data_IF_073523485262
#
_entry.id   IF_073523485262
#
_cell.length_a   1.000
_cell.length_b   1.000
_cell.length_c   1.000
_cell.angle_alpha   90.00
_cell.angle_beta   90.00
_cell.angle_gamma   90.00
#
_symmetry.space_group_name_H-M   'P 1'
#
loop_
_entity.id
_entity.type
_entity.pdbx_description
1 polymer ?
#
# COMPACT_ATOMS: atom_id res chain seq x y z
N UNK A 1 -19.09 -26.38 4.07
CA UNK A 1 -18.05 -25.54 4.90
C UNK A 1 -17.17 -25.41 3.85
N UNK A 2 -17.03 -24.00 3.28
CA UNK A 2 -16.54 -23.90 2.48
C UNK A 2 -14.98 -23.62 1.74
N UNK A 3 -14.26 -24.14 1.35
CA UNK A 3 -12.71 -24.14 1.58
C UNK A 3 -12.14 -23.01 2.30
N UNK A 4 -12.72 -21.24 1.88
CA UNK A 4 -12.45 -20.18 2.62
C UNK A 4 -12.72 -20.43 3.80
N UNK A 5 -13.93 -20.55 4.26
CA UNK A 5 -14.43 -20.96 5.36
C UNK A 5 -13.60 -22.22 6.23
N UNK A 6 -13.33 -22.82 6.00
CA UNK A 6 -12.43 -24.06 6.67
C UNK A 6 -11.14 -22.91 7.56
N UNK A 7 -9.89 -22.34 5.93
CA UNK A 7 -9.07 -21.37 6.07
C UNK A 7 -9.22 -20.65 7.18
N UNK A 8 -10.41 -19.98 7.03
CA UNK A 8 -10.80 -18.87 8.28
C UNK A 8 -10.98 -19.30 9.36
N UNK A 9 -11.12 -20.44 9.82
CA UNK A 9 -11.68 -21.13 10.97
C UNK A 9 -9.91 -21.85 11.58
N UNK A 10 -9.31 -22.17 10.72
CA UNK A 10 -8.36 -22.10 11.20
C UNK A 10 -7.31 -21.19 11.64
N UNK A 11 -7.46 -20.03 10.54
CA UNK A 11 -6.60 -18.67 11.13
C UNK A 11 -7.32 -18.34 12.74
N UNK A 12 -8.87 -18.47 13.13
CA UNK A 12 -9.20 -18.22 14.03
C UNK A 12 -8.69 -18.98 15.28
N UNK A 13 -8.02 -20.41 15.01
CA UNK A 13 -7.66 -21.16 15.97
C UNK A 13 -6.07 -20.90 15.75
N UNK A 14 -5.64 -20.59 14.75
CA UNK A 14 -4.44 -20.27 15.15
C UNK A 14 -4.02 -18.52 15.98
N UNK A 15 -4.88 -18.13 15.95
CA UNK A 15 -4.60 -16.94 16.91
C UNK A 15 -5.66 -16.97 18.58
N UNK A 16 -5.34 -18.47 18.55
CA UNK A 16 -6.37 -18.59 20.26
C UNK A 16 -7.27 -17.78 20.18
N UNK A 17 -8.58 -17.61 19.31
CA UNK A 17 -9.70 -16.68 19.46
C UNK A 17 -10.67 -17.93 19.22
N UNK A 18 -11.81 -17.22 19.79
CA UNK A 18 -13.21 -18.17 19.15
C UNK A 18 -13.82 -17.03 17.91
N UNK A 19 -14.65 -18.01 17.20
CA UNK A 19 -15.46 -17.12 16.54
C UNK A 19 -15.94 -15.74 16.97
N UNK A 20 -16.38 -15.38 18.08
CA UNK A 20 -17.11 -14.17 18.55
C UNK A 20 -15.62 -12.93 18.99
N UNK A 21 -15.02 -13.68 19.89
CA UNK A 21 -13.71 -12.51 19.83
C UNK A 21 -13.20 -12.67 18.83
N UNK A 22 -12.66 -12.90 17.87
CA UNK A 22 -11.96 -12.71 16.82
C UNK A 22 -12.63 -11.52 15.75
N UNK A 23 -14.06 -11.61 15.44
CA UNK A 23 -15.00 -11.06 15.07
C UNK A 23 -15.02 -9.62 15.87
N UNK A 24 -15.04 -9.46 16.69
CA UNK A 24 -14.72 -8.09 17.44
C UNK A 24 -13.51 -7.58 17.55
N UNK A 25 -12.30 -8.39 17.28
CA UNK A 25 -11.22 -7.97 17.01
C UNK A 25 -10.98 -7.26 15.68
N UNK A 26 -11.48 -7.82 14.61
CA UNK A 26 -11.10 -6.82 13.48
C UNK A 26 -12.73 -6.40 13.04
N UNK A 27 -13.46 -5.83 14.19
CA UNK A 27 -14.31 -5.11 14.44
C UNK A 27 -15.60 -5.34 12.62
N UNK A 28 -16.04 -6.84 12.95
CA UNK A 28 -17.12 -7.12 11.98
C UNK A 28 -17.91 -7.95 12.62
N UNK A 29 -19.00 -7.95 12.30
CA UNK A 29 -20.23 -8.66 13.14
C UNK A 29 -20.06 -10.30 12.80
N UNK A 30 -20.22 -10.56 13.90
CA UNK A 30 -20.12 -12.24 14.75
C UNK A 30 -21.15 -12.90 13.44
N UNK A 31 -22.40 -12.69 13.00
CA UNK A 31 -22.92 -13.18 11.75
C UNK A 31 -22.52 -13.38 10.47
N UNK A 32 -22.20 -12.32 10.49
CA UNK A 32 -21.59 -12.29 8.61
C UNK A 32 -20.43 -12.95 9.06
N UNK A 33 -19.40 -13.23 9.91
CA UNK A 33 -18.32 -14.21 9.43
C UNK A 33 -19.10 -15.87 9.81
N UNK A 34 -19.97 -16.30 10.85
CA UNK A 34 -20.89 -17.16 10.84
C UNK A 34 -21.30 -17.78 9.40
N UNK A 35 -21.89 -16.85 8.72
CA UNK A 35 -22.14 -16.80 7.27
C UNK A 35 -21.27 -16.98 6.33
N UNK A 36 -20.03 -16.93 6.10
CA UNK A 36 -18.99 -16.86 5.95
C UNK A 36 -18.31 -18.03 5.75
N UNK A 37 -18.33 -18.33 7.27
CA UNK A 37 -17.80 -19.15 7.18
C UNK A 37 -18.34 -20.86 6.74
N UNK A 38 -19.49 -20.96 7.13
CA UNK A 38 -20.50 -22.05 6.38
C UNK A 38 -20.68 -21.79 4.84
N UNK A 39 -20.45 -20.49 4.29
CA UNK A 39 -20.33 -20.66 2.87
C UNK A 39 -21.38 -19.42 2.18
N UNK A 40 -22.42 -19.11 3.55
CA UNK A 40 -23.68 -18.61 2.47
C UNK A 40 -23.18 -16.83 2.13
N UNK A 41 -21.76 -16.69 2.25
CA UNK A 41 -21.72 -15.01 2.28
C UNK A 41 -19.88 -15.09 1.62
N UNK A 42 -19.71 -14.14 0.67
CA UNK A 42 -18.44 -13.96 0.05
C UNK A 42 -17.37 -13.64 1.56
N UNK A 43 -16.17 -13.01 1.13
CA UNK A 43 -15.48 -12.70 2.23
C UNK A 43 -15.96 -11.23 1.90
N UNK A 44 -15.65 -9.98 2.62
CA UNK A 44 -15.74 -8.61 1.98
C UNK A 44 -14.50 -8.53 2.29
N UNK A 45 -14.67 -7.18 1.49
CA UNK A 45 -13.56 -6.43 1.51
C UNK A 45 -12.76 -5.77 3.15
N UNK A 46 -13.67 -5.90 3.91
CA UNK A 46 -13.94 -5.22 5.41
C UNK A 46 -13.37 -6.33 6.18
N UNK A 47 -13.38 -7.39 5.74
CA UNK A 47 -13.22 -8.59 6.62
C UNK A 47 -11.52 -8.90 6.46
N UNK A 48 -11.15 -8.32 5.25
CA UNK A 48 -9.34 -8.68 4.80
C UNK A 48 -8.99 -7.66 5.58
N UNK A 49 -9.67 -6.14 5.27
CA UNK A 49 -9.04 -4.87 5.71
C UNK A 49 -8.66 -5.18 7.64
N UNK A 50 -9.88 -5.88 8.20
CA UNK A 50 -9.70 -5.82 9.66
C UNK A 50 -8.17 -7.19 9.96
N UNK A 51 -8.97 -7.67 9.63
CA UNK A 51 -7.56 -8.88 9.50
C UNK A 51 -5.87 -8.13 9.48
N UNK A 52 -6.20 -7.57 8.53
CA UNK A 52 -4.43 -7.03 8.13
C UNK A 52 -4.18 -6.39 9.07
N UNK A 53 -5.23 -5.00 9.15
CA UNK A 53 -4.80 -4.51 10.71
C UNK A 53 -4.27 -5.31 11.84
N UNK A 54 -5.31 -6.07 12.05
CA UNK A 54 -4.83 -6.96 13.75
C UNK A 54 -3.32 -8.32 13.50
N UNK A 55 -3.48 -8.60 12.57
CA UNK A 55 -2.35 -9.42 11.79
C UNK A 55 -1.67 -8.99 10.64
N UNK A 56 -0.67 -8.11 10.73
CA UNK A 56 0.28 -7.31 9.55
C UNK A 56 1.12 -8.65 8.76
N UNK A 57 1.08 -9.53 9.52
CA UNK A 57 1.89 -10.83 8.41
C UNK A 57 0.90 -11.70 7.89
N UNK A 58 -0.23 -11.83 7.73
CA UNK A 58 -1.38 -12.52 7.36
C UNK A 58 -1.33 -12.58 5.92
N UNK A 59 -1.44 -13.92 5.41
CA UNK A 59 -1.30 -13.88 4.04
C UNK A 59 -2.33 -13.91 3.09
N UNK A 60 -3.18 -13.11 2.55
CA UNK A 60 -4.48 -12.56 1.78
C UNK A 60 -4.95 -14.04 0.78
N UNK A 61 -4.00 -14.10 -0.24
CA UNK A 61 -3.49 -14.95 -1.31
C UNK A 61 -3.94 -16.56 0.24
N UNK A 62 -3.21 -16.94 0.85
CA UNK A 62 -3.66 -18.37 1.71
C UNK A 62 -5.01 -18.65 2.20
N UNK A 63 -5.59 -17.35 2.49
CA UNK A 63 -6.91 -17.41 2.64
C UNK A 63 -7.62 -17.35 1.35
N UNK A 64 -7.81 -16.55 0.25
CA UNK A 64 -8.76 -16.50 -0.56
C UNK A 64 -8.12 -17.61 -1.67
N UNK A 65 -7.05 -17.96 -1.89
CA UNK A 65 -6.73 -19.02 -3.34
C UNK A 65 -6.31 -20.04 -2.48
N UNK A 66 -5.78 -20.36 -1.34
CA UNK A 66 -5.14 -21.41 -0.63
C UNK A 66 -3.81 -21.75 -1.19
N UNK A 67 -3.09 -20.49 -1.66
CA UNK A 67 -1.40 -20.60 -2.00
C UNK A 67 -0.62 -19.89 -1.26
N UNK A 68 0.51 -20.16 -0.76
CA UNK A 68 1.18 -20.06 0.06
C UNK A 68 1.58 -20.86 1.63
N UNK A 69 1.09 -19.62 2.85
CA UNK A 69 1.36 -20.34 4.24
C UNK A 69 0.72 -19.29 4.59
N UNK A 70 -0.25 -19.12 5.71
CA UNK A 70 -0.89 -18.37 6.26
C UNK A 70 -0.20 -17.07 6.93
N UNK A 71 0.42 -17.36 7.28
CA UNK A 71 1.66 -16.35 7.65
C UNK A 71 2.70 -15.92 6.75
N UNK A 72 2.99 -14.62 6.38
CA UNK A 72 4.18 -13.85 5.70
C UNK A 72 5.44 -14.21 6.56
N UNK A 73 6.35 -14.44 6.47
CA UNK A 73 7.70 -13.89 7.05
C UNK A 73 7.52 -13.44 7.29
N UNK A 74 7.77 -12.52 8.73
CA UNK A 74 8.79 -11.10 8.83
C UNK A 74 9.81 -10.41 7.97
N UNK A 75 10.31 -11.12 7.65
CA UNK A 75 11.22 -11.13 6.61
C UNK A 75 11.04 -11.38 5.22
N UNK A 76 9.35 -12.14 4.96
CA UNK A 76 9.27 -12.20 3.15
C UNK A 76 7.88 -10.75 3.11
N UNK A 77 7.56 -10.13 4.18
CA UNK A 77 6.38 -9.53 4.25
C UNK A 77 7.45 -8.32 3.71
N UNK A 78 7.53 -7.60 2.76
CA UNK A 78 8.21 -6.86 2.13
C UNK A 78 7.17 -5.55 3.19
N UNK A 79 8.14 -5.05 3.66
CA UNK A 79 7.52 -3.31 3.90
C UNK A 79 6.96 -3.00 2.94
N UNK A 80 6.07 -2.81 2.46
CA UNK A 80 5.87 -1.53 1.35
C UNK A 80 7.09 -0.55 1.13
N UNK A 81 7.70 -0.19 0.80
CA UNK A 81 8.47 0.78 0.78
C UNK A 81 7.98 2.39 0.37
N UNK A 82 8.97 3.10 0.91
CA UNK A 82 8.50 4.48 0.25
C UNK A 82 8.50 4.31 -1.55
N UNK A 83 9.63 3.73 -1.96
CA UNK A 83 9.55 3.53 -3.10
C UNK A 83 8.66 2.87 -4.32
N UNK A 84 8.28 1.12 -3.11
CA UNK A 84 7.29 0.75 -4.09
C UNK A 84 5.45 1.79 -4.33
N UNK A 85 5.44 2.52 -2.99
CA UNK A 85 4.65 3.36 -3.27
C UNK A 85 4.48 4.23 -4.32
N UNK A 86 5.54 5.02 -4.46
CA UNK A 86 5.97 6.34 -5.41
C UNK A 86 6.12 5.48 -6.81
N UNK A 87 6.69 4.04 -6.94
CA UNK A 87 6.57 3.44 -8.32
C UNK A 87 5.30 3.01 -8.81
N UNK A 88 4.24 3.00 -8.50
CA UNK A 88 2.90 2.75 -8.37
C UNK A 88 2.04 3.80 -8.81
N UNK A 89 2.46 5.21 -8.67
CA UNK A 89 1.64 6.33 -9.65
C UNK A 89 2.52 6.88 -10.73
N UNK A 90 1.87 7.11 -11.66
CA UNK A 90 2.29 7.41 -12.99
C UNK A 90 2.66 8.82 -12.83
N UNK A 91 3.76 9.25 -14.16
CA UNK A 91 3.67 10.45 -14.44
C UNK A 91 2.92 11.56 -14.54
N UNK A 92 1.65 10.89 -15.08
CA UNK A 92 0.27 11.76 -15.22
C UNK A 92 -0.34 12.46 -14.28
N UNK A 93 -0.55 11.03 -13.56
CA UNK A 93 -1.63 11.14 -11.83
C UNK A 93 -0.22 11.99 -11.13
N UNK A 94 0.89 11.74 -11.13
CA UNK A 94 1.72 12.99 -10.39
C UNK A 94 1.50 14.56 -10.88
N UNK A 95 1.69 14.30 -12.25
CA UNK A 95 1.26 15.82 -13.10
C UNK A 95 0.07 16.51 -12.62
N UNK A 96 -1.29 15.57 -13.18
CA UNK A 96 -2.27 15.84 -12.51
C UNK A 96 -2.29 16.89 -11.04
N UNK A 97 -1.59 15.73 -10.16
CA UNK A 97 -1.74 16.08 -8.87
C UNK A 97 -1.04 17.21 -8.52
N UNK A 98 0.50 17.77 -9.01
CA UNK A 98 0.82 18.94 -8.58
C UNK A 98 0.64 19.87 -9.72
N UNK A 99 -0.41 19.74 -10.42
CA UNK A 99 -1.50 20.84 -11.18
C UNK A 99 -2.62 21.66 -9.95
N UNK A 100 -2.88 20.45 -9.44
CA UNK A 100 -4.40 20.42 -8.88
C UNK A 100 -3.83 21.51 -7.53
N UNK A 101 -2.73 21.10 -6.85
CA UNK A 101 -2.04 21.20 -5.01
C UNK A 101 -1.15 22.22 -5.59
N UNK A 102 -0.80 23.02 -6.66
CA UNK A 102 0.14 24.06 -7.00
C UNK A 102 0.54 24.97 -5.90
N UNK A 103 -0.59 25.82 -4.78
CA UNK A 103 -0.18 26.62 -4.32
C UNK A 103 0.11 25.95 -3.02
N UNK A 104 -0.24 24.97 -2.53
CA UNK A 104 0.13 24.37 -1.15
C UNK A 104 2.00 23.98 -1.11
N UNK A 105 1.90 22.88 -2.66
CA UNK A 105 3.11 22.60 -2.47
C UNK A 105 4.66 23.48 -2.74
N UNK A 106 4.08 24.21 -3.36
CA UNK A 106 5.12 25.61 -3.48
C UNK A 106 5.01 26.26 -2.27
N UNK A 107 4.21 26.22 -1.42
CA UNK A 107 4.48 26.54 0.36
C UNK A 107 5.27 25.82 0.95
N UNK A 108 5.35 24.51 0.45
CA UNK A 108 6.42 23.81 0.90
C UNK A 108 7.47 23.81 0.87
N UNK A 109 8.88 24.04 2.46
CA UNK A 109 9.84 24.56 2.04
C UNK A 109 11.08 23.41 1.25
N UNK A 110 10.68 22.49 1.94
CA UNK A 110 11.79 21.26 1.25
C UNK A 110 11.44 21.16 -0.37
N UNK A 111 9.76 21.33 -0.87
CA UNK A 111 9.75 21.32 -2.54
C UNK A 111 10.61 22.71 -2.82
N UNK A 112 10.36 23.50 -2.32
CA UNK A 112 11.14 25.09 -2.92
C UNK A 112 12.43 24.81 -2.69
N UNK A 113 13.07 24.12 -1.96
CA UNK A 113 14.69 23.93 -2.05
C UNK A 113 15.18 23.01 -3.51
N UNK A 114 14.48 22.33 -3.41
CA UNK A 114 14.41 20.79 -4.49
C UNK A 114 14.32 21.84 -5.82
N UNK A 115 13.61 22.42 -5.75
CA UNK A 115 13.06 23.19 -7.01
C UNK A 115 14.40 24.48 -7.29
N UNK A 116 14.59 25.01 -6.62
CA UNK A 116 15.95 25.89 -6.41
C UNK A 116 17.39 25.56 -6.90
N UNK A 117 17.22 24.45 -6.50
CA UNK A 117 18.35 23.63 -6.69
C UNK A 117 18.29 22.92 -8.20
N UNK A 118 17.23 22.18 -8.36
CA UNK A 118 17.73 21.95 -9.84
C UNK A 118 17.68 23.15 -10.91
N UNK A 119 16.80 24.01 -10.73
CA UNK A 119 16.75 25.43 -11.65
C UNK A 119 17.86 25.81 -11.67
N UNK A 120 18.68 26.14 -11.14
CA UNK A 120 20.32 26.51 -10.77
C UNK A 120 20.91 25.50 -11.78
N UNK A 121 21.20 24.09 -11.47
CA UNK A 121 21.73 23.55 -12.04
C UNK A 121 21.55 23.84 -13.45
N UNK A 122 19.85 23.81 -14.71
CA UNK A 122 20.29 23.59 -15.55
C UNK A 122 20.12 25.09 -16.26
N UNK A 123 20.16 25.94 -15.34
CA UNK A 123 20.88 27.61 -16.22
C UNK A 123 22.37 27.65 -15.93
N UNK A 124 23.39 26.70 -15.03
CA UNK A 124 24.52 26.52 -15.32
C UNK A 124 24.88 25.81 -16.53
N UNK A 125 24.66 24.49 -16.78
CA UNK A 125 24.50 23.66 -17.92
C UNK A 125 24.28 24.87 -19.48
N UNK A 126 22.93 25.48 -19.22
CA UNK A 126 23.03 26.49 -20.23
C UNK A 126 23.82 27.47 -20.40
N UNK A 127 24.29 27.98 -19.55
CA UNK A 127 25.38 28.91 -19.55
C UNK A 127 26.88 28.51 -20.19
N UNK A 128 27.03 27.18 -19.86
CA UNK A 128 28.16 26.34 -20.13
C UNK A 128 28.16 26.28 -21.84
N UNK A 129 26.84 25.96 -21.80
CA UNK A 129 26.85 25.64 -23.45
C UNK A 129 26.85 26.63 -24.40
N UNK A 130 26.20 28.25 -23.78
CA UNK A 130 26.43 29.48 -24.57
C UNK A 130 27.66 29.68 -24.55
N UNK A 131 28.43 29.84 -23.65
CA UNK A 131 30.06 30.03 -23.49
C UNK A 131 30.45 28.87 -24.60
N UNK A 132 30.40 27.82 -24.84
CA UNK A 132 31.37 26.82 -25.60
C UNK A 132 30.86 27.17 -26.69
N UNK A 133 29.74 27.78 -27.21
CA UNK A 133 29.31 28.16 -28.50
C UNK A 133 29.94 29.67 -28.73
N UNK A 134 29.84 29.99 -27.96
CA UNK A 134 30.69 31.48 -28.46
C UNK A 134 32.69 31.57 -28.29
N UNK A 135 33.17 30.28 -27.27
CA UNK A 135 34.64 29.65 -28.37
C UNK A 135 34.86 29.02 -29.66
N UNK A 136 33.68 28.24 -30.07
CA UNK A 136 33.75 28.06 -31.15
C UNK A 136 33.60 28.28 -32.36
N UNK A 137 33.13 29.69 -32.19
CA UNK A 137 32.44 30.94 -33.36
C UNK A 137 33.67 31.30 -33.46
#
# INVERSE_FOLDING_TARGET
MSEIGKRFKELIIANDDTNKSFASKIAVNANYISMMINGRKPVSDSILYGIKKVLPTFNEDWLMKGEGTMFINENDAKPETLEDKFSAISDDEVALYFEENKERLLQNNIIKVIIEKEVSGLFVMKLKEDIKKLIND
#
